data_IF_010332360670
#
_entry.id   IF_010332360670
#
_cell.length_a   1.000
_cell.length_b   1.000
_cell.length_c   1.000
_cell.angle_alpha   90.00
_cell.angle_beta   90.00
_cell.angle_gamma   90.00
#
_symmetry.space_group_name_H-M   'P 1'
#
loop_
_entity.id
_entity.type
_entity.pdbx_description
1 polymer ?
#
# COMPACT_ATOMS: atom_id res chain seq x y z
N UNK A 1 -10.50 -13.60 26.52
CA UNK A 1 -11.71 -12.53 27.59
C UNK A 1 -10.32 -11.53 27.79
N UNK A 2 -10.19 -10.95 27.29
CA UNK A 2 -8.85 -9.88 27.82
C UNK A 2 -9.64 -9.31 28.68
N UNK A 3 -9.17 -8.42 29.78
CA UNK A 3 -9.04 -7.52 31.22
C UNK A 3 -9.47 -6.74 30.38
N UNK A 4 -9.16 -6.07 29.25
CA UNK A 4 -9.39 -4.59 28.66
C UNK A 4 -10.79 -4.29 28.27
N UNK A 5 -11.54 -5.95 27.27
CA UNK A 5 -12.74 -5.75 27.18
C UNK A 5 -13.98 -5.51 28.38
N UNK A 6 -13.69 -5.57 29.49
CA UNK A 6 -14.60 -5.24 30.80
C UNK A 6 -14.10 -4.11 30.94
N UNK A 7 -13.37 -3.16 30.79
CA UNK A 7 -13.07 -1.55 31.16
C UNK A 7 -14.11 -0.39 30.59
N UNK A 8 -13.91 -0.56 28.95
CA UNK A 8 -14.82 0.38 28.30
C UNK A 8 -16.00 0.76 29.16
N UNK A 9 -17.05 -0.33 29.80
CA UNK A 9 -18.74 0.03 29.81
C UNK A 9 -18.55 0.20 31.09
N UNK A 10 -17.11 1.09 31.94
CA UNK A 10 -17.41 1.76 33.24
C UNK A 10 -16.96 3.07 33.27
N UNK A 11 -16.63 3.88 32.56
CA UNK A 11 -15.92 5.45 32.73
C UNK A 11 -17.17 6.21 31.49
N UNK A 12 -18.15 7.54 32.34
CA UNK A 12 -18.57 8.22 31.63
C UNK A 12 -17.25 9.09 30.88
N UNK A 13 -17.93 9.57 29.61
CA UNK A 13 -16.63 10.15 28.39
C UNK A 13 -16.36 11.97 29.11
N UNK A 14 -14.91 12.27 30.05
CA UNK A 14 -15.27 13.18 30.52
C UNK A 14 -13.80 13.57 29.42
N UNK A 15 -14.29 14.48 28.97
CA UNK A 15 -13.41 15.06 27.67
C UNK A 15 -11.90 16.14 28.30
N UNK A 16 -11.88 16.46 29.69
CA UNK A 16 -10.67 17.74 30.10
C UNK A 16 -9.46 16.78 30.63
N UNK A 17 -9.92 15.74 31.52
CA UNK A 17 -8.65 14.96 32.08
C UNK A 17 -8.36 14.20 31.87
N UNK A 18 -9.31 12.96 31.16
CA UNK A 18 -8.51 11.74 30.90
C UNK A 18 -7.70 11.23 30.10
N UNK A 19 -7.35 11.99 30.24
CA UNK A 19 -5.65 11.42 29.34
C UNK A 19 -4.65 11.09 30.58
N UNK A 20 -4.70 11.98 31.32
CA UNK A 20 -3.58 11.84 32.34
C UNK A 20 -3.77 10.86 33.75
N UNK A 21 -5.46 10.95 33.75
CA UNK A 21 -6.11 9.68 35.05
C UNK A 21 -5.75 8.27 34.14
N UNK A 22 -5.83 8.05 33.18
CA UNK A 22 -6.11 6.78 32.33
C UNK A 22 -4.61 6.46 32.56
N UNK A 23 -3.28 7.19 32.30
CA UNK A 23 -2.04 6.63 32.01
C UNK A 23 -1.52 6.25 33.38
N UNK A 24 -1.98 7.41 34.35
CA UNK A 24 -1.33 6.75 36.00
C UNK A 24 -2.20 5.20 36.41
N UNK A 25 -3.37 5.15 36.16
CA UNK A 25 -4.41 3.80 36.18
C UNK A 25 -3.99 2.71 35.47
N UNK A 26 -3.50 3.19 34.31
CA UNK A 26 -2.90 1.88 33.31
C UNK A 26 -1.46 1.51 34.28
N UNK A 27 -0.14 3.02 34.47
CA UNK A 27 0.28 2.35 35.03
C UNK A 27 0.49 1.58 36.08
N UNK A 28 -0.37 1.96 37.18
CA UNK A 28 -0.69 0.83 38.43
C UNK A 28 -1.34 -0.58 38.35
N UNK A 29 -2.06 -0.59 36.97
CA UNK A 29 -2.05 -1.97 36.20
C UNK A 29 -1.16 -3.11 35.61
N UNK A 30 0.10 -2.14 35.10
CA UNK A 30 1.57 -2.39 34.80
C UNK A 30 2.02 -3.10 35.76
N UNK A 31 2.02 -2.25 37.34
CA UNK A 31 2.76 -2.49 38.06
C UNK A 31 2.09 -4.13 39.13
N UNK A 32 0.90 -3.72 39.09
CA UNK A 32 0.44 -5.19 40.05
C UNK A 32 0.48 -6.72 38.72
N UNK A 33 0.70 -6.25 37.44
CA UNK A 33 0.57 -7.55 36.44
C UNK A 33 2.41 -8.01 36.72
N UNK A 34 3.29 -6.89 36.52
CA UNK A 34 4.81 -7.44 37.22
C UNK A 34 4.84 -7.90 38.33
N UNK A 35 4.20 -8.12 39.01
CA UNK A 35 3.86 -8.52 40.47
C UNK A 35 3.65 -10.23 40.44
N UNK A 36 2.58 -10.29 39.55
CA UNK A 36 1.86 -11.59 38.92
C UNK A 36 2.73 -12.63 37.89
N UNK A 37 3.55 -11.69 37.13
CA UNK A 37 4.33 -12.42 35.53
C UNK A 37 5.09 -13.07 36.22
N UNK A 38 5.15 -14.02 36.16
CA UNK A 38 6.40 -15.66 36.14
C UNK A 38 7.35 -15.43 35.07
N UNK A 39 7.00 -14.92 34.37
CA UNK A 39 7.43 -14.68 32.50
C UNK A 39 7.92 -13.00 31.95
N UNK A 40 8.63 -12.62 31.37
CA UNK A 40 8.83 -11.34 31.20
C UNK A 40 7.90 -11.01 29.65
N UNK A 41 8.28 -11.94 28.84
CA UNK A 41 8.10 -12.16 27.12
C UNK A 41 6.72 -11.66 27.16
N UNK A 42 5.66 -12.78 27.69
CA UNK A 42 4.29 -12.64 27.69
C UNK A 42 3.88 -11.31 27.80
N UNK A 43 4.71 -10.93 28.93
CA UNK A 43 4.21 -9.57 29.35
C UNK A 43 4.15 -8.33 28.86
N UNK A 44 5.03 -8.81 28.08
CA UNK A 44 5.90 -7.73 27.08
C UNK A 44 4.63 -7.57 25.76
N UNK A 45 4.01 -8.51 25.48
CA UNK A 45 3.66 -8.64 24.45
C UNK A 45 1.68 -8.15 24.84
N UNK A 46 1.80 -8.58 26.12
CA UNK A 46 0.58 -8.18 26.27
C UNK A 46 0.05 -6.54 26.64
N UNK A 47 1.73 -5.89 26.91
CA UNK A 47 1.44 -4.50 27.42
C UNK A 47 1.87 -3.46 25.82
N UNK A 48 1.74 -4.55 25.20
CA UNK A 48 1.75 -3.77 23.66
C UNK A 48 0.56 -3.63 22.72
N UNK A 49 -0.39 -4.44 22.85
CA UNK A 49 -1.35 -4.94 22.63
C UNK A 49 -3.02 -3.84 22.93
N UNK A 50 -2.57 -3.29 24.51
CA UNK A 50 -3.55 -2.72 25.80
C UNK A 50 -2.93 -1.23 25.43
N UNK A 51 -2.16 -0.76 24.29
CA UNK A 51 -1.51 0.48 24.47
C UNK A 51 -2.24 1.27 22.99
N UNK A 52 -2.27 0.20 21.91
CA UNK A 52 -2.76 1.10 20.68
C UNK A 52 -3.67 -0.25 20.17
N UNK A 53 -5.33 -0.69 20.32
CA UNK A 53 -6.01 -1.20 19.80
C UNK A 53 -5.93 -1.20 18.35
N UNK A 54 -5.52 -0.49 17.87
CA UNK A 54 -5.79 -0.10 15.93
C UNK A 54 -4.81 -0.50 15.16
N UNK A 55 -3.59 -1.15 16.03
CA UNK A 55 -1.95 -1.26 15.52
C UNK A 55 -1.04 -2.33 15.39
N UNK A 56 -1.15 -2.86 14.73
CA UNK A 56 0.05 -4.08 14.79
C UNK A 56 1.60 -3.26 14.46
N UNK A 57 2.28 -4.03 14.99
CA UNK A 57 3.85 -4.15 15.21
C UNK A 57 4.42 -5.85 14.39
N UNK A 58 5.03 -5.29 13.47
CA UNK A 58 5.95 -6.37 12.38
C UNK A 58 7.21 -6.35 12.70
N UNK A 59 7.59 -7.51 12.20
CA UNK A 59 9.48 -7.48 11.96
C UNK A 59 9.67 -7.28 10.50
N UNK A 60 10.69 -6.77 9.87
CA UNK A 60 11.30 -7.05 9.06
C UNK A 60 12.12 -8.72 9.20
N UNK A 61 12.38 -9.02 7.96
CA UNK A 61 14.16 -10.27 8.15
C UNK A 61 15.15 -9.69 9.08
N UNK A 62 14.85 -8.54 8.96
CA UNK A 62 16.58 -7.50 9.40
C UNK A 62 16.36 -7.72 10.90
N UNK A 63 14.95 -7.65 11.18
CA UNK A 63 14.70 -7.42 12.87
C UNK A 63 13.82 -5.62 12.91
N UNK A 64 14.13 -4.77 12.14
CA UNK A 64 13.47 -3.74 12.21
C UNK A 64 12.28 -3.55 12.30
N UNK A 65 10.59 -3.31 13.54
CA UNK A 65 9.84 -3.29 13.60
C UNK A 65 9.17 -2.42 12.76
N UNK A 66 8.32 -1.98 12.19
CA UNK A 66 7.45 -1.35 11.60
C UNK A 66 6.04 -1.73 11.92
N UNK A 67 5.05 -0.17 12.10
CA UNK A 67 3.84 -0.15 12.60
C UNK A 67 2.66 -0.16 11.56
N UNK A 68 1.71 -0.90 11.62
CA UNK A 68 0.94 -0.58 10.51
C UNK A 68 -0.65 -0.83 11.04
N UNK A 69 -1.65 -0.28 10.25
CA UNK A 69 -2.94 -0.18 11.22
C UNK A 69 -3.40 -1.95 11.41
N UNK A 70 -4.36 -2.19 11.93
CA UNK A 70 -5.01 -3.28 12.49
C UNK A 70 -5.61 -3.42 11.03
N UNK A 71 -5.84 -5.00 10.75
CA UNK A 71 -6.57 -5.79 9.26
C UNK A 71 -5.30 -5.39 7.88
N UNK A 72 -4.15 -4.83 7.94
CA UNK A 72 -3.01 -4.48 7.18
C UNK A 72 -2.42 -5.78 6.93
N UNK A 73 -1.92 -5.96 5.37
CA UNK A 73 -1.77 -6.99 4.82
C UNK A 73 -0.81 -7.40 4.35
N UNK A 74 0.22 -8.34 3.58
CA UNK A 74 1.72 -8.47 3.24
C UNK A 74 1.85 -6.90 2.14
N UNK A 75 0.44 -6.85 1.24
CA UNK A 75 0.29 -5.86 0.23
C UNK A 75 0.80 -4.43 0.80
N UNK A 76 0.16 -3.99 2.22
CA UNK A 76 0.36 -3.11 2.90
C UNK A 76 1.70 -3.08 3.37
N UNK A 77 2.42 -4.01 4.49
CA UNK A 77 3.90 -3.86 4.20
C UNK A 77 4.45 -3.58 3.75
N UNK A 78 4.37 -4.47 2.24
CA UNK A 78 5.58 -4.00 1.12
C UNK A 78 5.50 -2.45 0.63
N UNK A 79 4.33 -2.24 1.13
CA UNK A 79 4.71 -0.47 0.29
C UNK A 79 4.44 0.61 1.35
N UNK A 80 4.51 0.16 2.79
CA UNK A 80 5.05 0.52 3.50
C UNK A 80 6.72 0.48 3.54
N UNK A 81 7.34 -0.57 3.19
CA UNK A 81 8.70 -0.86 3.22
C UNK A 81 9.13 0.20 2.30
N UNK A 82 8.81 0.00 0.71
CA UNK A 82 9.20 0.98 -0.44
C UNK A 82 8.25 0.46 -1.17
N UNK A 83 7.99 1.85 -2.37
CA UNK A 83 6.99 1.41 -3.52
C UNK A 83 7.36 0.46 -4.54
N UNK A 84 8.63 0.22 -4.80
CA UNK A 84 9.38 -0.80 -5.79
C UNK A 84 8.90 -1.96 -5.37
N UNK A 85 8.94 -2.88 -3.79
CA UNK A 85 8.67 -3.95 -3.02
C UNK A 85 7.46 -3.92 -3.14
N UNK A 86 6.53 -2.94 -3.08
CA UNK A 86 4.87 -3.03 -3.16
C UNK A 86 4.88 -3.55 -4.47
N UNK A 87 5.57 -2.82 -5.92
CA UNK A 87 5.14 -3.19 -7.16
C UNK A 87 5.73 -4.13 -7.82
N UNK A 88 6.51 -4.64 -6.98
CA UNK A 88 7.13 -6.04 -7.60
C UNK A 88 6.88 -7.13 -6.67
N UNK A 89 5.97 -7.21 -5.67
CA UNK A 89 5.22 -8.38 -5.09
C UNK A 89 4.63 -9.46 -5.43
N UNK A 90 5.19 -10.27 -5.48
CA UNK A 90 4.56 -11.64 -6.33
C UNK A 90 3.18 -12.69 -4.78
N UNK A 91 4.84 -12.36 -3.39
CA UNK A 91 4.09 -13.49 -2.78
C UNK A 91 4.68 -12.99 -1.33
N UNK A 92 4.05 -13.41 -0.25
CA UNK A 92 4.97 -13.05 0.99
C UNK A 92 4.73 -14.66 1.97
N UNK A 93 5.85 -14.48 3.22
CA UNK A 93 5.89 -15.04 3.92
C UNK A 93 5.59 -14.36 4.92
N UNK A 94 4.87 -14.94 6.05
CA UNK A 94 4.63 -14.83 7.61
C UNK A 94 5.13 -15.60 8.19
N UNK A 95 6.13 -15.64 9.55
CA UNK A 95 6.93 -16.35 10.47
C UNK A 95 7.26 -17.66 9.59
N UNK A 96 8.49 -17.08 8.19
CA UNK A 96 8.57 -18.87 7.37
C UNK A 96 7.54 -19.08 6.71
N UNK A 97 6.29 -19.30 6.63
CA UNK A 97 4.95 -20.26 5.84
C UNK A 97 4.74 -19.07 5.03
N UNK A 98 4.34 -19.64 3.87
CA UNK A 98 3.73 -19.07 2.81
C UNK A 98 2.20 -18.40 2.73
N UNK A 99 2.17 -17.56 2.54
CA UNK A 99 0.17 -17.09 3.23
C UNK A 99 -0.15 -16.24 1.78
N UNK A 100 -1.43 -16.37 1.31
CA UNK A 100 -1.98 -15.73 0.81
C UNK A 100 -1.49 -13.84 1.03
N UNK A 101 -1.73 -13.33 -0.18
CA UNK A 101 -1.28 -11.86 -0.12
C UNK A 101 -2.26 -10.55 0.60
N UNK A 102 -3.70 -11.56 0.59
CA UNK A 102 -4.84 -10.98 1.34
C UNK A 102 -5.25 -11.17 2.92
N UNK A 103 -4.25 -11.99 3.63
CA UNK A 103 -4.10 -12.29 5.11
C UNK A 103 -3.94 -11.08 6.00
N UNK A 104 -4.66 -11.10 6.77
CA UNK A 104 -4.64 -9.95 7.70
C UNK A 104 -3.14 -10.14 8.82
N UNK A 105 -2.25 -9.18 8.88
CA UNK A 105 -0.94 -9.35 9.57
C UNK A 105 -1.30 -9.19 10.84
N UNK A 106 -0.86 -10.23 11.84
CA UNK A 106 -0.82 -9.80 13.47
C UNK A 106 0.41 -9.22 14.02
N UNK A 107 0.29 -8.66 15.34
CA UNK A 107 1.47 -8.36 16.09
C UNK A 107 2.62 -9.43 15.92
N UNK A 108 3.90 -8.82 16.20
CA UNK A 108 4.93 -9.97 16.65
C UNK A 108 5.47 -10.98 15.53
N UNK A 109 4.62 -10.51 14.47
CA UNK A 109 4.78 -12.19 12.98
C UNK A 109 6.12 -11.33 12.37
N UNK A 110 6.92 -12.06 11.76
CA UNK A 110 8.15 -11.36 10.53
C UNK A 110 7.70 -11.98 9.41
N UNK A 111 7.78 -10.99 8.61
CA UNK A 111 7.30 -10.97 7.36
C UNK A 111 8.24 -10.67 6.33
N UNK A 112 8.48 -11.09 5.14
CA UNK A 112 8.97 -11.51 4.31
C UNK A 112 8.82 -11.44 3.06
N UNK A 113 8.51 -9.84 1.76
CA UNK A 113 8.11 -9.90 0.79
C UNK A 113 8.72 -10.66 -0.62
N UNK A 114 8.29 -11.47 -1.05
CA UNK A 114 8.54 -12.05 -2.65
C UNK A 114 8.72 -11.03 -3.35
N UNK A 115 9.40 -10.50 -4.09
CA UNK A 115 9.62 -9.88 -5.45
C UNK A 115 9.76 -10.66 -6.62
N UNK A 116 9.60 -10.40 -7.98
CA UNK A 116 10.21 -10.87 -8.96
C UNK A 116 10.28 -9.24 -9.75
N UNK A 117 11.03 -9.88 -10.82
CA UNK A 117 11.06 -8.59 -11.93
C UNK A 117 10.13 -8.85 -13.10
N UNK A 118 9.99 -7.17 -13.39
CA UNK A 118 8.61 -6.92 -14.00
C UNK A 118 7.47 -7.44 -13.78
N UNK A 119 6.89 -8.04 -12.08
CA UNK A 119 6.01 -8.15 -11.52
C UNK A 119 5.67 -6.66 -11.28
N UNK A 120 4.27 -6.40 -11.56
CA UNK A 120 3.04 -5.65 -11.55
C UNK A 120 2.39 -5.43 -10.76
N UNK A 121 1.78 -4.36 -9.56
CA UNK A 121 0.37 -4.37 -9.32
C UNK A 121 -0.75 -5.23 -9.69
N UNK A 122 -1.65 -6.11 -8.88
CA UNK A 122 -2.47 -6.55 -9.24
C UNK A 122 -3.87 -5.66 -8.88
N UNK A 123 -4.90 -5.30 -9.77
CA UNK A 123 -6.00 -4.76 -9.64
C UNK A 123 -6.83 -5.20 -8.46
N UNK A 124 -7.05 -6.27 -8.23
CA UNK A 124 -7.92 -7.51 -6.85
C UNK A 124 -7.40 -6.85 -6.20
N UNK A 125 -5.71 -6.21 -5.51
CA UNK A 125 -5.62 -6.10 -4.32
C UNK A 125 -5.95 -5.07 -3.47
N UNK A 126 -6.81 -3.73 -4.41
CA UNK A 126 -7.46 -3.15 -3.84
C UNK A 126 -8.41 -3.22 -3.13
N UNK A 127 -9.26 -4.03 -3.86
CA UNK A 127 -10.28 -4.90 -2.93
C UNK A 127 -9.73 -5.58 -1.13
N UNK A 128 -8.78 -5.34 -0.64
CA UNK A 128 -8.10 -6.06 0.88
C UNK A 128 -7.18 -5.18 0.90
N UNK A 129 -6.21 -4.16 0.41
CA UNK A 129 -5.75 -3.47 1.34
C UNK A 129 -5.83 -2.49 2.01
N UNK A 130 -5.49 -2.09 3.05
CA UNK A 130 -6.10 -1.13 4.07
C UNK A 130 -5.50 -0.19 4.03
N UNK A 131 -4.04 0.44 3.63
CA UNK A 131 -3.66 1.48 3.80
C UNK A 131 -3.82 2.53 2.62
N UNK A 132 -4.22 3.66 2.79
CA UNK A 132 -4.30 4.91 1.94
C UNK A 132 -2.55 4.72 0.94
N UNK A 133 -1.89 4.52 1.32
CA UNK A 133 -0.34 4.84 0.65
C UNK A 133 -0.45 3.54 -0.12
N UNK A 134 -0.25 2.14 0.40
CA UNK A 134 -0.65 1.25 -1.22
C UNK A 134 -1.91 1.45 -2.04
N UNK A 135 -3.24 1.58 -1.55
CA UNK A 135 -4.33 1.77 -2.44
C UNK A 135 -3.32 3.10 -3.30
N UNK A 136 -3.32 4.34 -2.92
CA UNK A 136 -3.18 5.17 -4.23
C UNK A 136 -1.84 4.61 -4.76
N UNK A 137 -0.35 4.36 -4.24
CA UNK A 137 0.13 3.85 -5.52
C UNK A 137 -0.19 2.91 -6.55
N UNK A 138 -0.97 1.73 -5.94
CA UNK A 138 -1.32 0.81 -6.92
C UNK A 138 -2.30 1.43 -7.99
N UNK A 139 -3.49 2.46 -7.48
CA UNK A 139 -4.37 3.15 -8.76
C UNK A 139 -3.43 3.63 -9.06
N UNK A 140 -2.53 4.88 -9.05
CA UNK A 140 -1.27 5.09 -9.73
C UNK A 140 -0.78 4.46 -10.65
N UNK A 141 0.08 3.29 -10.30
CA UNK A 141 0.50 2.44 -10.80
C UNK A 141 -0.24 1.91 -12.24
N UNK A 142 -1.62 1.75 -11.86
CA UNK A 142 -2.58 1.37 -13.53
C UNK A 142 -3.16 2.30 -13.78
N UNK A 143 -3.21 3.32 -13.86
CA UNK A 143 -3.73 4.56 -13.99
C UNK A 143 -2.42 4.50 -15.56
N UNK A 144 -1.06 4.97 -14.97
CA UNK A 144 -0.13 4.92 -15.73
C UNK A 144 -0.09 4.06 -16.59
N UNK A 145 0.02 2.65 -15.89
CA UNK A 145 0.04 1.38 -17.15
C UNK A 145 -1.31 1.60 -18.33
N UNK A 146 -2.22 1.98 -18.27
CA UNK A 146 -3.47 2.12 -18.83
C UNK A 146 -3.19 3.20 -20.18
N UNK A 147 -2.13 4.26 -19.49
CA UNK A 147 -2.23 5.33 -20.46
C UNK A 147 -1.14 4.97 -21.46
N UNK A 148 -0.04 4.18 -20.87
CA UNK A 148 1.29 3.97 -21.33
C UNK A 148 0.63 3.32 -22.54
N UNK A 149 -0.15 2.12 -22.33
CA UNK A 149 -0.69 0.75 -22.72
C UNK A 149 -1.38 1.77 -24.45
N UNK A 150 -2.38 2.68 -24.19
CA UNK A 150 -3.02 3.39 -24.96
C UNK A 150 -2.23 4.32 -25.73
N UNK A 151 -0.90 4.88 -25.58
CA UNK A 151 -0.24 5.74 -26.45
C UNK A 151 0.53 4.54 -26.90
N UNK A 152 1.09 3.52 -26.65
CA UNK A 152 1.70 2.61 -27.23
C UNK A 152 1.00 2.03 -28.93
N UNK A 153 0.06 2.30 -28.46
CA UNK A 153 -1.23 1.57 -29.24
C UNK A 153 -1.50 2.25 -30.17
N UNK A 154 -2.29 3.87 -29.76
CA UNK A 154 -2.19 5.10 -30.49
C UNK A 154 -1.04 5.56 -32.28
N UNK A 155 -0.10 5.19 -30.99
CA UNK A 155 1.24 5.45 -31.87
C UNK A 155 1.91 3.64 -33.09
N UNK A 156 1.18 2.90 -33.45
CA UNK A 156 1.14 1.61 -34.20
C UNK A 156 0.17 2.21 -34.88
N UNK A 157 -0.86 2.77 -34.44
CA UNK A 157 -2.10 3.31 -35.40
C UNK A 157 -1.83 4.33 -36.17
N UNK A 158 -1.26 5.26 -35.77
CA UNK A 158 -0.76 6.24 -36.31
C UNK A 158 0.10 5.94 -37.48
N UNK A 159 0.90 5.27 -37.25
CA UNK A 159 2.46 4.98 -38.05
C UNK A 159 1.66 4.32 -39.36
N UNK A 160 0.56 3.06 -38.81
CA UNK A 160 -0.32 2.45 -39.92
C UNK A 160 -0.81 3.49 -40.78
N UNK A 161 -1.62 4.48 -40.27
CA UNK A 161 -2.75 5.44 -41.12
C UNK A 161 -1.60 6.35 -42.25
N UNK A 162 -0.16 6.72 -41.47
CA UNK A 162 1.07 7.36 -42.33
C UNK A 162 1.26 6.79 -43.61
N UNK A 163 1.44 5.37 -43.00
CA UNK A 163 2.23 4.29 -44.06
C UNK A 163 1.78 4.41 -45.25
N UNK A 164 0.29 4.83 -45.52
CA UNK A 164 -0.51 4.69 -46.73
C UNK A 164 0.01 6.17 -47.41
N UNK A 165 0.48 6.61 -47.04
CA UNK A 165 1.27 8.16 -47.69
C UNK A 165 2.46 7.91 -47.63
N UNK A 166 3.80 6.88 -47.39
CA UNK A 166 4.89 6.88 -47.81
C UNK A 166 5.44 8.00 -46.44
N UNK A 167 4.55 7.73 -45.40
CA UNK A 167 5.19 8.87 -44.23
C UNK A 167 5.34 7.64 -42.88
N UNK A 168 6.05 8.13 -42.08
CA UNK A 168 6.40 7.58 -40.45
C UNK A 168 6.56 8.58 -39.76
N UNK A 169 6.20 8.13 -38.52
CA UNK A 169 5.66 9.76 -37.58
C UNK A 169 7.14 10.31 -37.15
N UNK A 170 8.16 9.71 -36.73
CA UNK A 170 9.14 10.24 -36.87
C UNK A 170 9.78 10.62 -37.93
N UNK A 171 9.64 10.39 -38.85
CA UNK A 171 10.36 11.49 -40.80
C UNK A 171 9.06 13.04 -40.51
N UNK A 172 8.50 13.28 -39.58
CA UNK A 172 7.49 14.17 -39.79
C UNK A 172 8.55 15.57 -38.89
N UNK A 173 8.79 16.62 -39.25
CA UNK A 173 9.34 17.65 -38.65
C UNK A 173 8.10 17.73 -37.84
N UNK A 174 8.87 18.19 -36.27
CA UNK A 174 8.18 18.65 -34.86
C UNK A 174 7.30 20.30 -35.52
N UNK A 175 8.08 20.72 -35.95
CA UNK A 175 7.15 22.38 -36.47
C UNK A 175 5.43 21.51 -36.67
N UNK A 176 5.36 20.64 -37.78
CA UNK A 176 4.18 20.54 -38.00
C UNK A 176 3.42 19.15 -37.38
N UNK A 177 3.97 18.41 -36.54
CA UNK A 177 3.78 18.04 -35.18
C UNK A 177 2.85 18.58 -34.54
N UNK A 178 3.49 20.22 -34.36
CA UNK A 178 2.97 21.17 -33.33
C UNK A 178 1.99 22.25 -33.76
N UNK A 179 1.90 22.02 -35.04
CA UNK A 179 0.66 22.89 -35.72
C UNK A 179 -0.70 21.91 -35.65
N UNK A 180 -0.09 20.61 -35.74
CA UNK A 180 -1.62 19.34 -35.95
C UNK A 180 -1.71 19.56 -34.71
N UNK A 181 -1.16 19.44 -33.51
CA UNK A 181 -2.04 19.47 -32.18
C UNK A 181 -2.62 20.03 -31.83
N UNK A 182 -2.17 21.34 -32.44
CA UNK A 182 -2.96 22.66 -31.64
C UNK A 182 -4.03 22.72 -32.63
N UNK A 183 -4.17 22.78 -34.06
CA UNK A 183 -4.91 22.31 -34.29
C UNK A 183 -6.25 21.32 -34.10
N UNK A 184 -5.85 20.04 -33.93
CA UNK A 184 -6.59 19.07 -33.09
C UNK A 184 -6.90 19.36 -32.02
N UNK A 185 -6.43 20.27 -31.28
CA UNK A 185 -6.93 20.91 -29.81
C UNK A 185 -6.24 20.19 -28.65
N UNK A 186 -5.14 19.12 -29.03
CA UNK A 186 -4.00 18.27 -28.13
C UNK A 186 -3.34 19.47 -27.73
N UNK A 187 -2.56 18.76 -26.47
CA UNK A 187 -1.51 19.73 -25.92
C UNK A 187 -0.16 19.16 -26.04
N UNK A 188 -0.31 17.92 -26.26
CA UNK A 188 1.08 16.86 -26.55
C UNK A 188 0.78 15.68 -27.12
N UNK A 189 1.73 15.24 -27.95
CA UNK A 189 1.97 13.93 -29.02
C UNK A 189 1.34 12.96 -28.03
N UNK A 190 1.53 12.74 -26.85
CA UNK A 190 1.36 11.21 -26.48
C UNK A 190 -0.37 11.71 -25.89
N UNK A 191 -0.99 13.00 -25.81
CA UNK A 191 -2.21 12.73 -25.32
C UNK A 191 -3.12 12.67 -26.68
N UNK A 192 -2.73 13.15 -27.74
CA UNK A 192 -3.09 12.46 -29.06
C UNK A 192 -3.32 11.17 -29.26
N UNK A 193 -2.13 10.65 -29.11
CA UNK A 193 -1.99 9.12 -29.20
C UNK A 193 -3.10 8.18 -28.22
N UNK A 194 -2.61 8.86 -27.26
CA UNK A 194 -4.00 8.21 -25.76
C UNK A 194 -5.22 8.22 -26.53
N UNK A 195 -5.42 9.29 -27.27
CA UNK A 195 -7.62 9.59 -27.45
C UNK A 195 -7.02 8.44 -28.85
N UNK A 196 -5.92 8.57 -29.87
CA UNK A 196 -6.36 7.58 -31.04
C UNK A 196 -6.36 6.01 -30.27
N UNK A 197 -5.32 5.55 -29.00
CA UNK A 197 -5.74 4.12 -28.37
C UNK A 197 -6.44 3.69 -27.99
N UNK A 198 -7.54 5.10 -27.45
CA UNK A 198 -8.55 4.57 -26.97
C UNK A 198 -9.82 4.30 -27.98
N UNK A 199 -9.85 5.65 -28.66
CA UNK A 199 -10.79 5.47 -29.89
C UNK A 199 -12.37 6.48 -29.47
#
# INVERSE_FOLDING_TARGET
NGIAAHWLYKSDPDPAGGAQNRAKEWLKGLLEMQQRAGNSQDFLETVKIDLFPDEVYVFTPKGDILELPTGATPVDFAYAVHTDVGNSCVAARLDHRLVPLSTPIQSGQTIKIITAPGACPNPAWLSFVTTAKARANIRHFLKNQRRSESVSLGHRLLDKALSGFDLALDTIPQERITTALTEAGFRTLDDLLEDIGLG
#
